data_IF_365818673618
#
_entry.id   IF_365818673618
#
_cell.length_a   1.000
_cell.length_b   1.000
_cell.length_c   1.000
_cell.angle_alpha   90.00
_cell.angle_beta   90.00
_cell.angle_gamma   90.00
#
_symmetry.space_group_name_H-M   'P 1'
#
loop_
_entity.id
_entity.type
_entity.pdbx_description
1 polymer ?
#
# COMPACT_ATOMS: atom_id res chain seq x y z
N UNK A 1 -10.27 12.12 -0.15
CA UNK A 1 -8.93 12.01 -0.50
C UNK A 1 -9.13 11.05 -1.26
N UNK A 2 -7.78 10.80 -1.42
CA UNK A 2 -7.46 9.01 -1.98
C UNK A 2 -7.06 8.14 -1.37
N UNK A 3 -6.06 7.20 -1.52
CA UNK A 3 -5.56 6.41 -0.54
C UNK A 3 -4.76 6.80 0.98
N UNK A 4 -4.65 6.44 2.14
CA UNK A 4 -3.66 7.13 3.13
C UNK A 4 -2.38 6.66 3.14
N UNK A 5 -2.44 5.31 2.61
CA UNK A 5 -1.16 4.76 2.77
C UNK A 5 -1.00 4.01 1.47
N UNK A 6 -0.12 4.16 0.47
CA UNK A 6 -0.11 3.62 -1.17
C UNK A 6 1.21 3.49 -0.60
N UNK A 7 1.38 1.62 -0.78
CA UNK A 7 2.58 1.09 -1.21
C UNK A 7 2.58 0.14 -2.73
N UNK A 8 3.92 0.98 -3.49
CA UNK A 8 3.87 0.71 -4.73
C UNK A 8 5.26 0.38 -5.27
N UNK A 9 5.74 -0.53 -6.00
CA UNK A 9 6.95 -1.10 -6.70
C UNK A 9 6.94 -0.64 -8.11
N UNK A 10 6.67 0.18 -8.33
CA UNK A 10 6.37 1.16 -9.72
C UNK A 10 5.54 0.57 -11.28
N UNK A 11 5.73 0.37 -11.92
CA UNK A 11 4.75 0.32 -12.93
C UNK A 11 6.07 -1.12 -13.88
N UNK A 12 4.64 -1.55 -15.11
CA UNK A 12 5.56 -2.54 -15.64
C UNK A 12 6.91 -2.19 -16.44
N UNK A 13 7.25 -1.77 -16.92
CA UNK A 13 8.56 -1.16 -17.90
C UNK A 13 9.72 -0.91 -16.46
N UNK A 14 9.21 -0.38 -15.35
CA UNK A 14 10.51 -0.18 -14.36
C UNK A 14 10.35 -1.37 -13.34
N UNK A 15 9.24 -2.49 -13.11
CA UNK A 15 9.68 -3.52 -12.88
C UNK A 15 10.41 -4.40 -13.31
N UNK A 16 10.43 -4.85 -14.84
CA UNK A 16 11.00 -5.27 -15.91
C UNK A 16 13.03 -4.70 -16.02
N UNK A 17 13.00 -3.84 -15.36
CA UNK A 17 14.11 -2.94 -15.57
C UNK A 17 14.95 -3.60 -14.30
N UNK A 18 14.68 -2.93 -13.14
CA UNK A 18 15.14 -2.64 -12.21
C UNK A 18 14.77 -4.18 -11.14
N UNK A 19 14.03 -4.66 -11.12
CA UNK A 19 13.41 -6.42 -10.27
C UNK A 19 13.61 -5.73 -8.70
N UNK A 20 13.48 -4.62 -8.23
CA UNK A 20 13.67 -3.95 -6.72
C UNK A 20 12.14 -3.92 -6.35
N UNK A 21 11.71 -4.93 -5.48
CA UNK A 21 10.71 -5.00 -4.64
C UNK A 21 10.22 -4.16 -3.89
N UNK A 22 9.09 -3.71 -3.25
CA UNK A 22 8.75 -3.03 -2.33
C UNK A 22 8.17 -3.96 -0.84
N UNK A 23 9.36 -3.86 0.37
CA UNK A 23 9.84 -4.81 0.96
C UNK A 23 10.00 -4.39 1.90
N UNK A 24 9.71 -5.34 3.39
CA UNK A 24 9.96 -5.14 5.05
C UNK A 24 9.54 -3.35 5.90
N UNK A 25 7.78 -3.29 5.61
CA UNK A 25 7.46 -2.39 5.57
C UNK A 25 6.31 -2.54 6.93
N UNK A 26 6.72 -1.72 7.65
CA UNK A 26 5.90 -1.75 9.41
C UNK A 26 4.94 -0.45 8.75
N UNK A 27 3.58 -0.53 9.06
CA UNK A 27 2.92 0.72 9.30
C UNK A 27 1.94 0.03 10.53
N UNK A 28 1.88 0.84 11.19
CA UNK A 28 1.80 1.00 12.78
C UNK A 28 1.65 1.97 13.48
N UNK A 29 0.33 1.97 14.21
CA UNK A 29 0.22 3.26 15.20
C UNK A 29 -0.58 4.72 14.88
N UNK A 30 -1.24 4.28 13.54
CA UNK A 30 -2.01 5.45 12.91
C UNK A 30 -3.38 5.38 12.94
N UNK A 31 -3.61 6.67 12.74
CA UNK A 31 -4.81 6.67 12.87
C UNK A 31 -5.70 7.33 10.77
N UNK A 32 -6.32 6.29 10.44
CA UNK A 32 -6.74 7.02 9.10
C UNK A 32 -8.26 6.80 8.67
N UNK A 33 -8.25 8.74 9.05
CA UNK A 33 -9.75 8.78 9.49
C UNK A 33 -10.88 9.51 8.16
N UNK A 34 -9.96 9.64 6.86
CA UNK A 34 -10.98 9.33 5.39
C UNK A 34 -10.32 8.75 4.47
N UNK A 35 -10.44 8.48 3.00
CA UNK A 35 -9.84 8.00 2.40
C UNK A 35 -10.57 7.29 1.17
N UNK A 36 -10.09 6.52 0.36
CA UNK A 36 -10.44 5.53 -0.46
C UNK A 36 -10.40 4.08 0.13
N UNK A 37 -9.08 4.22 0.49
CA UNK A 37 -8.01 3.04 1.34
C UNK A 37 -7.37 3.58 2.07
N UNK A 38 -7.59 2.97 3.35
CA UNK A 38 -6.63 2.82 4.85
C UNK A 38 -4.79 2.78 4.20
N UNK A 39 -4.93 1.24 3.63
CA UNK A 39 -3.86 0.94 3.40
C UNK A 39 -3.69 0.48 1.91
N UNK A 40 -3.12 0.56 1.13
CA UNK A 40 -3.44 0.19 -0.18
C UNK A 40 -2.16 0.04 -0.74
N UNK A 41 -2.05 -1.44 -1.33
CA UNK A 41 -1.01 -2.18 -2.60
C UNK A 41 -1.47 -2.18 -3.57
N UNK A 42 -0.32 -1.51 -4.34
CA UNK A 42 -0.74 -1.21 -6.20
C UNK A 42 -1.41 -0.03 -6.42
N UNK A 43 -2.02 0.42 -7.63
CA UNK A 43 -1.88 -0.68 -8.65
C UNK A 43 -0.43 -1.04 -9.40
N UNK A 44 0.74 0.12 -9.19
CA UNK A 44 1.98 0.36 -9.69
C UNK A 44 2.52 -0.79 -8.83
N UNK A 45 2.78 -1.78 -9.17
CA UNK A 45 3.24 -3.13 -7.78
C UNK A 45 4.10 -4.08 -8.74
N UNK A 46 4.67 -4.01 -10.15
CA UNK A 46 5.58 -4.62 -11.01
C UNK A 46 6.43 -5.08 -10.51
N UNK A 47 7.18 -4.28 -9.94
CA UNK A 47 8.42 -4.64 -9.25
C UNK A 47 8.28 -5.77 -7.72
N UNK A 48 7.25 -5.72 -7.78
CA UNK A 48 6.86 -7.16 -6.22
C UNK A 48 7.16 -5.96 -5.15
N UNK A 49 5.61 -6.32 -4.29
CA UNK A 49 5.28 -5.93 -3.16
C UNK A 49 5.23 -7.26 -2.10
N UNK A 50 6.39 -7.36 -0.80
CA UNK A 50 6.12 -8.63 0.08
C UNK A 50 6.49 -7.80 1.81
N UNK A 51 6.21 -9.48 2.38
CA UNK A 51 6.32 -8.22 3.95
C UNK A 51 5.92 -7.00 4.83
N UNK A 52 4.93 -6.80 4.06
CA UNK A 52 4.06 -5.97 4.60
C UNK A 52 2.98 -5.99 6.18
N UNK A 53 3.47 -5.14 7.00
CA UNK A 53 2.90 -5.53 8.47
C UNK A 53 2.20 -4.17 9.07
N UNK A 54 0.68 -4.11 8.88
CA UNK A 54 0.03 -3.27 9.22
C UNK A 54 -0.72 -3.86 10.38
N UNK A 55 -0.58 -3.01 11.42
CA UNK A 55 -1.47 -3.14 12.97
C UNK A 55 -1.26 -2.11 13.87
N UNK A 56 -2.40 -2.36 15.11
CA UNK A 56 -2.45 -1.03 15.49
C UNK A 56 -2.91 -0.08 15.13
N UNK A 57 -3.72 -0.06 13.88
CA UNK A 57 -4.17 1.23 13.17
C UNK A 57 -5.92 1.45 13.62
N UNK A 58 -5.94 2.39 13.58
CA UNK A 58 -7.13 2.97 13.39
C UNK A 58 -7.90 3.24 12.42
N UNK A 59 -8.76 2.39 11.50
CA UNK A 59 -8.90 3.28 10.17
C UNK A 59 -10.84 2.94 10.42
N UNK A 60 -11.24 4.48 10.01
CA UNK A 60 -12.36 4.99 10.09
C UNK A 60 -12.92 6.05 9.49
N UNK A 61 -13.67 5.72 8.67
CA UNK A 61 -14.35 6.61 7.69
C UNK A 61 -13.46 6.29 5.82
N UNK A 62 -12.83 5.68 5.81
CA UNK A 62 -12.27 5.00 4.93
C UNK A 62 -12.99 4.22 3.67
N UNK A 63 -13.51 4.21 2.65
CA UNK A 63 -14.10 2.74 1.91
C UNK A 63 -13.67 1.48 2.07
N UNK A 64 -12.56 1.78 2.60
CA UNK A 64 -11.63 0.18 2.50
C UNK A 64 -10.79 0.19 3.48
N UNK A 65 -10.69 -0.91 4.45
CA UNK A 65 -9.59 -0.55 5.54
C UNK A 65 -8.32 -1.25 4.59
N UNK A 66 -8.54 -1.84 4.28
CA UNK A 66 -6.92 -2.58 3.13
C UNK A 66 -7.55 -2.97 2.08
N UNK A 67 -7.00 -2.75 0.71
CA UNK A 67 -6.92 -2.31 -0.16
C UNK A 67 -5.66 -2.94 -1.50
N UNK A 68 -6.13 -4.49 -2.21
CA UNK A 68 -5.23 -4.71 -3.04
C UNK A 68 -5.26 -4.27 -4.71
N UNK A 69 -4.55 -3.93 -5.20
CA UNK A 69 -4.94 -3.16 -6.87
C UNK A 69 -3.49 -3.74 -7.60
N UNK A 70 -3.59 -4.20 -8.96
CA UNK A 70 -2.69 -4.46 -9.76
C UNK A 70 -3.24 -3.69 -11.10
#
# INVERSE_FOLDING_TARGET
GDDCVAVKAGKIYLGMKYHVPCEDIEIAWCAMLDGHGGVTVGSEMAGGVQDVRVHHCLMRGSDRGLRIKT
#
